data_IF_209470211063
#
_entry.id   IF_209470211063
#
_cell.length_a   1.000
_cell.length_b   1.000
_cell.length_c   1.000
_cell.angle_alpha   90.00
_cell.angle_beta   90.00
_cell.angle_gamma   90.00
#
_symmetry.space_group_name_H-M   'P 1'
#
loop_
_entity.id
_entity.type
_entity.pdbx_description
1 polymer ?
#
# COMPACT_ATOMS: atom_id res chain seq x y z
N UNK A 1 -17.27 -4.18 -13.34
CA UNK A 1 -15.86 -4.41 -13.96
C UNK A 1 -15.00 -4.62 -13.31
N UNK A 2 -14.45 -5.85 -13.26
CA UNK A 2 -12.85 -6.27 -12.76
C UNK A 2 -11.62 -5.83 -13.81
N UNK A 3 -10.75 -5.43 -13.20
CA UNK A 3 -9.21 -5.78 -13.66
C UNK A 3 -8.46 -6.62 -13.15
N UNK A 4 -8.06 -7.53 -13.93
CA UNK A 4 -7.00 -8.62 -12.99
C UNK A 4 -5.43 -7.68 -13.39
N UNK A 5 -4.06 -7.85 -12.72
CA UNK A 5 -2.73 -7.68 -12.77
C UNK A 5 -2.16 -8.76 -12.54
N UNK A 6 -1.23 -8.95 -13.16
CA UNK A 6 0.29 -9.84 -12.33
C UNK A 6 1.16 -9.10 -11.93
N UNK A 7 1.58 -9.25 -10.87
CA UNK A 7 3.04 -8.58 -10.63
C UNK A 7 4.11 -8.80 -9.83
N UNK A 8 4.83 -9.03 -10.45
CA UNK A 8 6.26 -9.56 -9.67
C UNK A 8 7.10 -8.89 -8.73
N UNK A 9 7.46 -9.80 -6.86
CA UNK A 9 8.35 -9.11 -6.49
C UNK A 9 9.73 -9.10 -7.08
N UNK A 10 10.52 -8.26 -7.28
CA UNK A 10 11.79 -8.59 -8.17
C UNK A 10 12.65 -8.30 -7.08
N UNK A 11 12.34 -7.80 -6.03
CA UNK A 11 13.63 -7.41 -4.46
C UNK A 11 12.90 -7.81 -3.20
N UNK A 12 13.27 -8.68 -2.38
CA UNK A 12 12.67 -8.91 -0.97
C UNK A 12 12.29 -7.73 -0.13
N UNK A 13 10.58 -8.27 -0.42
CA UNK A 13 10.10 -7.11 0.61
C UNK A 13 10.05 -7.23 2.02
N UNK A 14 9.80 -6.14 2.61
CA UNK A 14 9.42 -6.60 4.06
C UNK A 14 8.29 -6.39 4.48
N UNK A 15 7.57 -7.24 4.49
CA UNK A 15 6.29 -7.58 5.35
C UNK A 15 5.80 -8.01 6.51
N UNK A 16 5.06 -7.21 7.51
CA UNK A 16 4.46 -7.62 8.69
C UNK A 16 3.59 -9.17 8.60
N UNK A 17 3.51 -9.65 9.63
CA UNK A 17 2.24 -10.97 9.29
C UNK A 17 1.67 -10.32 11.13
N UNK A 18 0.26 -11.08 10.53
CA UNK A 18 -0.40 -10.79 11.91
C UNK A 18 0.15 -10.96 13.08
N UNK A 19 0.45 -12.51 13.55
CA UNK A 19 1.03 -12.46 14.41
C UNK A 19 2.20 -12.84 14.75
N UNK A 20 3.19 -12.13 16.11
CA UNK A 20 4.45 -11.80 15.93
C UNK A 20 5.40 -13.02 15.69
N UNK A 21 5.78 -13.14 14.66
CA UNK A 21 6.66 -14.36 13.90
C UNK A 21 5.98 -14.69 12.98
N UNK A 22 5.10 -14.70 12.58
CA UNK A 22 4.18 -15.85 11.67
C UNK A 22 5.15 -14.98 10.53
N UNK A 23 4.32 -15.96 9.42
CA UNK A 23 4.73 -15.91 7.64
C UNK A 23 4.30 -14.52 7.05
N UNK A 24 5.18 -13.72 6.55
CA UNK A 24 5.33 -12.69 6.18
C UNK A 24 4.07 -12.44 4.55
N UNK A 25 3.07 -12.09 4.66
CA UNK A 25 1.93 -11.81 3.73
C UNK A 25 1.89 -10.68 2.85
N UNK A 26 1.69 -10.52 1.95
CA UNK A 26 1.65 -9.23 1.14
C UNK A 26 0.19 -9.21 1.18
N UNK A 27 -0.64 -8.10 1.96
CA UNK A 27 -1.78 -7.93 2.00
C UNK A 27 -2.63 -7.03 1.09
N UNK A 28 -3.73 -6.97 0.93
CA UNK A 28 -4.76 -6.17 0.06
C UNK A 28 -4.35 -4.39 0.72
N UNK A 29 -4.30 -4.36 2.39
CA UNK A 29 -4.87 -3.16 2.53
C UNK A 29 -3.14 -2.39 1.99
N UNK A 30 -2.04 -3.04 2.64
CA UNK A 30 -0.72 -2.52 2.21
C UNK A 30 -1.04 -2.12 0.09
N UNK A 31 -1.51 -2.75 -0.73
CA UNK A 31 -1.34 -2.64 -1.71
C UNK A 31 -2.46 -1.34 -1.91
N UNK A 32 -3.49 -1.42 -1.19
CA UNK A 32 -4.73 -0.44 -1.03
C UNK A 32 -4.17 1.26 -0.75
N UNK A 33 -3.14 1.00 0.60
CA UNK A 33 -2.45 2.09 0.84
C UNK A 33 -1.16 2.72 -0.30
N UNK A 34 -0.35 2.02 -0.65
CA UNK A 34 0.14 2.38 -2.28
C UNK A 34 -0.36 3.35 -3.20
N UNK A 35 -1.62 2.38 -3.78
CA UNK A 35 -2.39 2.64 -4.69
C UNK A 35 -3.25 4.49 -4.55
N UNK A 36 -3.88 4.70 -3.08
CA UNK A 36 -4.16 5.91 -2.07
C UNK A 36 -2.96 7.06 -2.17
N UNK A 37 -1.91 6.26 -1.82
CA UNK A 37 -0.42 7.25 -2.06
C UNK A 37 0.15 8.10 -3.54
N UNK A 38 -0.32 6.86 -4.27
CA UNK A 38 0.18 7.22 -6.05
C UNK A 38 -1.49 8.09 -6.90
N UNK A 39 -2.38 7.55 -6.10
CA UNK A 39 -3.53 8.93 -6.90
C UNK A 39 -3.06 10.23 -6.28
N UNK A 40 -2.55 10.38 -4.81
CA UNK A 40 -2.53 11.86 -4.28
C UNK A 40 -1.17 12.60 -5.03
N UNK A 41 -0.40 11.44 -5.23
CA UNK A 41 0.64 12.12 -5.66
C UNK A 41 0.70 12.75 -7.20
N UNK A 42 -0.18 11.72 -7.77
CA UNK A 42 -0.30 12.03 -9.22
C UNK A 42 -1.06 13.02 -9.72
N UNK A 43 -2.68 13.07 -8.63
CA UNK A 43 -3.21 14.24 -8.57
C UNK A 43 -3.03 15.68 -7.97
N UNK A 44 -2.07 15.35 -6.89
CA UNK A 44 -1.44 16.77 -6.24
C UNK A 44 -0.23 17.37 -7.66
N UNK A 45 0.22 16.56 -8.03
CA UNK A 45 1.06 16.92 -9.19
C UNK A 45 0.42 17.39 -10.65
N UNK A 46 -0.38 16.81 -11.06
CA UNK A 46 -1.69 17.66 -12.17
C UNK A 46 -1.72 18.71 -11.73
N UNK A 47 -2.57 18.55 -10.39
CA UNK A 47 -3.53 19.74 -10.18
C UNK A 47 -2.30 21.57 -9.81
N UNK A 48 -1.30 20.94 -9.19
CA UNK A 48 -0.09 21.65 -8.43
C UNK A 48 0.12 22.71 -10.07
N UNK A 49 0.07 21.77 -11.36
CA UNK A 49 0.69 22.72 -12.56
C UNK A 49 -0.73 23.45 -13.13
N UNK A 50 -1.59 23.74 -12.52
CA UNK A 50 -2.55 24.29 -12.56
C UNK A 50 -2.98 26.02 -12.62
N UNK A 51 -2.52 26.28 -11.08
CA UNK A 51 -2.75 27.51 -10.57
C UNK A 51 -1.91 27.24 -8.92
N UNK A 52 -0.67 28.53 -8.76
CA UNK A 52 0.77 28.39 -7.96
C UNK A 52 -0.11 29.14 -6.48
N UNK A 53 -1.41 30.09 -7.11
CA UNK A 53 -1.82 30.93 -6.02
C UNK A 53 -3.00 30.61 -5.16
N UNK A 54 -3.62 29.32 -5.44
CA UNK A 54 -4.74 28.45 -4.98
C UNK A 54 -4.29 26.90 -4.10
N UNK A 55 -3.38 26.99 -3.46
CA UNK A 55 -2.90 25.80 -3.04
C UNK A 55 -3.69 24.98 -1.91
N UNK A 56 -5.02 25.56 -1.22
CA UNK A 56 -5.39 25.21 -0.20
C UNK A 56 -6.90 24.47 -1.16
N UNK A 57 -7.54 25.31 -2.28
CA UNK A 57 -8.44 24.63 -2.91
C UNK A 57 -7.64 23.81 -3.78
N UNK A 58 -6.45 23.54 -3.96
CA UNK A 58 -6.09 22.00 -4.72
C UNK A 58 -5.96 20.88 -3.79
N UNK A 59 -5.66 21.32 -2.69
CA UNK A 59 -5.40 20.32 -1.49
C UNK A 59 -6.83 19.53 -1.21
N UNK A 60 -7.96 20.50 -1.25
CA UNK A 60 -9.35 19.82 -1.02
C UNK A 60 -10.05 19.32 -2.21
N UNK A 61 -9.67 19.40 -3.45
CA UNK A 61 -10.02 18.48 -4.31
C UNK A 61 -9.40 17.28 -4.39
N UNK A 62 -8.17 17.34 -4.31
CA UNK A 62 -7.66 15.95 -3.83
C UNK A 62 -8.04 15.14 -3.27
N UNK A 63 -8.57 15.63 -1.78
CA UNK A 63 -9.11 15.16 -0.71
C UNK A 63 -10.12 14.53 -1.31
N UNK A 64 -11.13 15.30 -2.03
CA UNK A 64 -12.37 15.13 -2.41
C UNK A 64 -12.68 14.12 -3.17
N UNK A 65 -11.73 13.87 -4.72
CA UNK A 65 -11.24 12.92 -5.37
C UNK A 65 -11.04 11.61 -4.52
N UNK A 66 -9.64 11.68 -3.55
CA UNK A 66 -9.26 10.47 -3.00
C UNK A 66 -10.71 9.51 -2.04
N UNK A 67 -11.24 10.46 -1.24
CA UNK A 67 -13.17 9.99 -1.02
C UNK A 67 -13.82 9.34 -1.84
N UNK A 68 -13.81 10.16 -2.92
CA UNK A 68 -14.79 9.17 -4.11
C UNK A 68 -14.45 8.36 -4.40
N UNK A 69 -13.33 7.50 -4.38
CA UNK A 69 -12.90 6.66 -5.18
C UNK A 69 -12.42 5.49 -4.11
N UNK A 70 -11.69 5.71 -2.52
CA UNK A 70 -11.28 4.93 -1.73
C UNK A 70 -12.27 4.76 -0.59
N UNK A 71 -12.93 5.97 -0.29
CA UNK A 71 -14.07 6.09 0.55
C UNK A 71 -13.63 6.56 2.05
N UNK A 72 -14.30 7.06 2.76
CA UNK A 72 -13.99 7.98 3.90
C UNK A 72 -14.65 6.98 4.93
N UNK A 73 -14.88 7.51 6.24
CA UNK A 73 -15.84 7.38 7.34
C UNK A 73 -17.06 6.66 7.17
N UNK A 74 -17.99 8.16 6.70
CA UNK A 74 -19.15 7.72 6.06
C UNK A 74 -19.68 7.38 5.07
N UNK A 75 -18.51 6.95 4.25
CA UNK A 75 -18.29 6.35 2.74
C UNK A 75 -17.69 5.12 2.42
N UNK A 76 -17.88 4.30 2.37
CA UNK A 76 -17.89 2.92 1.30
C UNK A 76 -17.26 3.48 -0.15
N UNK A 77 -15.99 2.86 0.41
CA UNK A 77 -15.33 2.48 -1.35
C UNK A 77 -16.23 1.93 -2.42
N UNK A 78 -16.16 3.01 -3.53
CA UNK A 78 -16.98 1.85 -4.33
C UNK A 78 -15.25 0.86 -5.23
N UNK A 79 -14.00 0.72 -5.08
CA UNK A 79 -13.20 0.15 -5.29
C UNK A 79 -12.99 -0.94 -4.01
N UNK A 80 -12.74 -2.34 -4.86
CA UNK A 80 -12.00 -3.21 -3.86
C UNK A 80 -10.65 -3.96 -4.39
N UNK A 81 -9.99 -3.96 -3.57
CA UNK A 81 -8.72 -4.45 -4.06
C UNK A 81 -8.14 -6.37 -3.42
N UNK A 82 -7.94 -7.09 -4.02
CA UNK A 82 -8.13 -8.53 -3.90
C UNK A 82 -6.74 -8.86 -4.29
N UNK A 83 -5.73 -9.19 -3.29
CA UNK A 83 -4.50 -9.78 -3.28
C UNK A 83 -4.87 -11.31 -3.31
N UNK A 84 -4.23 -12.04 -4.59
CA UNK A 84 -4.01 -13.48 -4.10
C UNK A 84 -2.83 -13.57 -5.04
N UNK A 85 -1.86 -14.20 -3.98
CA UNK A 85 -0.65 -14.86 -3.62
C UNK A 85 -0.46 -15.99 -5.19
N UNK A 86 0.30 -15.85 -5.26
CA UNK A 86 0.44 -17.57 -6.77
C UNK A 86 1.77 -18.09 -5.80
N UNK A 87 1.76 -19.38 -5.94
CA UNK A 87 2.65 -20.34 -5.21
C UNK A 87 3.85 -19.57 -5.13
N UNK A 88 4.61 -19.40 -3.85
CA UNK A 88 5.78 -18.55 -3.58
C UNK A 88 6.99 -19.83 -4.06
N UNK A 89 7.88 -19.62 -4.32
CA UNK A 89 9.68 -19.92 -4.87
C UNK A 89 9.87 -19.92 -3.22
N UNK A 90 10.07 -20.72 -2.42
CA UNK A 90 10.50 -20.78 -1.15
C UNK A 90 11.99 -20.62 -1.03
N UNK A 91 12.34 -19.18 -0.66
CA UNK A 91 13.38 -19.06 -0.14
C UNK A 91 14.47 -19.19 1.00
N UNK A 92 15.41 -19.70 1.68
CA UNK A 92 15.92 -19.85 2.55
C UNK A 92 15.72 -19.02 3.77
N UNK A 93 14.51 -19.34 4.69
CA UNK A 93 14.43 -18.18 5.71
C UNK A 93 15.80 -17.91 6.51
N UNK A 94 16.35 -16.75 6.51
CA UNK A 94 17.07 -16.33 7.54
C UNK A 94 16.66 -16.61 9.16
N UNK A 95 17.18 -17.54 9.92
CA UNK A 95 16.62 -17.95 10.61
C UNK A 95 17.66 -16.61 12.28
N UNK A 96 17.01 -16.18 12.50
CA UNK A 96 17.75 -15.36 13.62
C UNK A 96 17.54 -15.92 14.63
N UNK A 97 19.42 -16.92 14.78
CA UNK A 97 19.57 -17.14 16.10
C UNK A 97 19.51 -16.63 17.11
N UNK A 98 18.87 -16.59 18.21
CA UNK A 98 19.45 -15.39 19.07
C UNK A 98 19.73 -16.03 20.15
N UNK A 99 21.17 -16.25 19.55
CA UNK A 99 22.19 -16.82 20.54
C UNK A 99 22.64 -15.30 21.66
N UNK A 100 21.86 -16.30 22.93
CA UNK A 100 21.83 -15.07 24.08
C UNK A 100 23.64 -15.34 24.27
N UNK A 101 23.89 -14.44 24.15
CA UNK A 101 25.50 -13.29 24.80
C UNK A 101 25.23 -12.69 26.24
N UNK A 102 25.12 -14.06 27.26
CA UNK A 102 25.08 -13.79 28.12
C UNK A 102 26.43 -12.93 28.66
N UNK A 103 26.50 -11.47 28.17
CA UNK A 103 27.44 -10.32 28.87
C UNK A 103 27.22 -10.79 30.46
N UNK A 104 28.03 -10.86 31.39
CA UNK A 104 28.20 -10.77 32.58
C UNK A 104 27.30 -10.36 33.51
#
# INVERSE_FOLDING_TARGET
MQLNFQGEVLTPMFLGSADSGGEPELRAPSVRGALRYWLRALAGGIRWADDINVRETNLEKVKQEERTLFGSTDRRSPVSVLVIPEEQKTFPQFKRERAGKDYL
#
